data_IF_781138474239
#
_entry.id   IF_781138474239
#
_cell.length_a   1.000
_cell.length_b   1.000
_cell.length_c   1.000
_cell.angle_alpha   90.00
_cell.angle_beta   90.00
_cell.angle_gamma   90.00
#
_symmetry.space_group_name_H-M   'P 1'
#
loop_
_entity.id
_entity.type
_entity.pdbx_description
1 polymer ?
#
# COMPACT_ATOMS: atom_id res chain seq x y z
N UNK A 1 16.81 30.22 33.81
CA UNK A 1 17.17 29.00 33.54
C UNK A 1 15.99 28.39 32.63
N UNK A 2 14.72 29.09 32.35
CA UNK A 2 14.04 28.82 31.28
C UNK A 2 14.49 29.23 30.15
N UNK A 3 15.56 30.33 29.64
CA UNK A 3 16.07 29.91 28.07
C UNK A 3 16.63 29.02 28.30
N UNK A 4 17.39 28.24 28.78
CA UNK A 4 18.31 27.11 28.74
C UNK A 4 17.61 26.15 28.07
N UNK A 5 16.53 25.99 29.00
CA UNK A 5 15.83 24.48 28.37
C UNK A 5 15.03 24.87 27.00
N UNK A 6 14.31 25.96 26.93
CA UNK A 6 13.67 26.32 25.31
C UNK A 6 15.11 25.73 24.45
N UNK A 7 16.51 26.47 24.55
CA UNK A 7 17.24 26.15 23.73
C UNK A 7 17.74 24.67 23.07
N UNK A 8 17.63 24.04 24.10
CA UNK A 8 18.07 22.43 24.46
C UNK A 8 16.84 21.74 23.48
N UNK A 9 15.83 22.16 24.06
CA UNK A 9 14.23 21.48 22.97
C UNK A 9 14.48 21.70 21.71
N UNK A 10 14.96 23.28 21.22
CA UNK A 10 15.38 23.53 20.03
C UNK A 10 16.49 22.85 19.26
N UNK A 11 17.70 22.85 20.06
CA UNK A 11 19.30 21.84 19.31
C UNK A 11 18.53 20.67 19.19
N UNK A 12 17.83 19.67 20.05
CA UNK A 12 17.27 18.63 19.66
C UNK A 12 16.26 17.99 18.86
N UNK A 13 15.00 18.95 18.55
CA UNK A 13 14.50 19.51 17.84
C UNK A 13 15.00 19.08 16.58
N UNK A 14 16.18 20.21 15.88
CA UNK A 14 17.08 20.44 14.62
C UNK A 14 17.69 19.03 14.17
N UNK A 15 18.34 18.70 15.33
CA UNK A 15 18.75 16.95 15.54
C UNK A 15 17.94 16.03 14.50
N UNK A 16 16.58 15.86 15.51
CA UNK A 16 15.55 15.10 14.92
C UNK A 16 15.44 15.02 13.59
N UNK A 17 14.82 16.74 13.01
CA UNK A 17 15.18 16.68 11.40
C UNK A 17 15.82 16.43 10.84
N UNK A 18 17.42 16.71 11.25
CA UNK A 18 18.59 16.61 10.27
C UNK A 18 18.92 15.15 10.38
N UNK A 19 18.20 14.01 11.32
CA UNK A 19 18.04 12.28 11.29
C UNK A 19 17.18 12.35 10.50
N UNK A 20 15.86 12.92 10.07
CA UNK A 20 14.85 12.82 9.18
C UNK A 20 14.93 13.05 7.58
N UNK A 21 16.18 14.24 7.95
CA UNK A 21 16.53 13.80 6.07
C UNK A 21 17.74 13.40 5.62
N UNK A 22 18.22 12.54 6.86
CA UNK A 22 19.49 11.43 6.16
C UNK A 22 19.12 10.44 4.51
N UNK A 23 17.66 9.64 4.32
CA UNK A 23 17.64 9.32 3.02
C UNK A 23 17.61 10.08 2.13
N UNK A 24 17.37 11.83 2.54
CA UNK A 24 17.68 12.62 1.11
C UNK A 24 19.07 12.59 0.74
N UNK A 25 20.15 12.08 1.15
CA UNK A 25 21.40 12.04 0.62
C UNK A 25 21.53 10.56 0.39
N UNK A 26 21.04 9.71 0.30
CA UNK A 26 20.90 8.35 -0.74
C UNK A 26 21.12 9.08 -2.17
N UNK A 27 21.33 7.51 -2.51
CA UNK A 27 21.53 7.39 -4.11
C UNK A 27 20.36 7.07 -4.82
N UNK A 28 19.80 8.29 -5.68
CA UNK A 28 18.42 7.73 -6.18
C UNK A 28 18.59 6.79 -6.40
N UNK A 29 19.38 6.25 -8.04
CA UNK A 29 19.04 4.72 -8.10
C UNK A 29 19.03 3.59 -7.46
N UNK A 30 19.93 3.89 -6.30
CA UNK A 30 20.30 2.98 -5.55
C UNK A 30 18.78 2.61 -4.52
N UNK A 31 18.06 4.11 -4.06
CA UNK A 31 17.41 3.89 -3.50
C UNK A 31 15.71 3.26 -4.47
N UNK A 32 15.60 3.84 -5.50
CA UNK A 32 14.84 3.02 -6.83
C UNK A 32 14.99 1.82 -6.96
N UNK A 33 15.92 1.10 -6.99
CA UNK A 33 16.29 -0.34 -6.98
C UNK A 33 15.79 -0.75 -5.94
N UNK A 34 16.45 -0.57 -4.40
CA UNK A 34 15.85 -1.02 -3.18
C UNK A 34 14.41 -0.93 -2.96
N UNK A 35 13.92 -0.10 -3.46
CA UNK A 35 11.93 0.10 -3.01
C UNK A 35 11.35 -1.10 -3.94
N UNK A 36 12.18 -0.80 -5.17
CA UNK A 36 10.98 -2.10 -6.13
C UNK A 36 11.39 -3.03 -5.86
N UNK A 37 12.57 -3.69 -5.43
CA UNK A 37 13.38 -5.04 -5.30
C UNK A 37 12.03 -5.20 -3.91
N UNK A 38 11.96 -4.50 -2.45
CA UNK A 38 11.10 -4.83 -1.48
C UNK A 38 9.42 -4.91 -1.69
N UNK A 39 9.39 -4.18 -2.88
CA UNK A 39 8.23 -4.04 -3.30
C UNK A 39 7.71 -5.64 -4.10
N UNK A 40 8.37 -5.87 -4.72
CA UNK A 40 8.37 -7.14 -5.62
C UNK A 40 8.44 -8.46 -3.70
N UNK A 41 9.49 -8.00 -3.32
CA UNK A 41 9.24 -9.60 -2.65
C UNK A 41 8.59 -9.75 -0.80
N UNK A 42 8.02 -8.32 -0.61
CA UNK A 42 7.45 -8.27 0.69
C UNK A 42 5.75 -8.19 0.41
N UNK A 43 5.47 -7.74 -0.73
CA UNK A 43 4.13 -7.30 -1.08
C UNK A 43 3.26 -7.84 -2.81
N UNK A 44 4.52 -8.63 -3.49
CA UNK A 44 3.98 -9.34 -4.58
C UNK A 44 3.49 -8.00 -5.56
N UNK A 45 4.36 -7.04 -5.14
CA UNK A 45 3.78 -5.93 -6.32
C UNK A 45 5.05 -5.29 -7.22
N UNK A 46 5.05 -5.63 -8.36
CA UNK A 46 5.75 -5.63 -9.23
C UNK A 46 5.53 -4.06 -10.34
N UNK A 47 6.23 -3.00 -10.20
CA UNK A 47 6.11 -1.52 -10.69
C UNK A 47 6.82 -1.82 -12.05
N UNK A 48 6.15 -1.00 -13.05
CA UNK A 48 6.77 -0.64 -14.59
C UNK A 48 8.37 -0.31 -14.19
N UNK A 49 9.03 -0.15 -15.27
CA UNK A 49 10.58 0.70 -15.35
C UNK A 49 10.15 2.18 -15.27
N UNK A 50 11.50 2.98 -15.28
CA UNK A 50 11.56 4.55 -14.81
C UNK A 50 10.27 4.92 -14.10
N UNK A 51 10.82 4.92 -12.29
CA UNK A 51 10.02 5.63 -11.71
C UNK A 51 9.87 7.10 -11.21
N UNK A 52 9.82 7.92 -11.17
CA UNK A 52 9.84 8.86 -10.47
C UNK A 52 9.85 8.96 -8.45
N UNK A 53 11.06 8.55 -8.40
CA UNK A 53 10.97 8.56 -6.56
C UNK A 53 11.13 10.04 -5.93
N UNK A 54 10.42 10.43 -5.42
CA UNK A 54 10.34 11.60 -3.93
C UNK A 54 10.58 11.01 -2.78
N UNK A 55 11.34 11.15 -1.83
CA UNK A 55 11.21 11.03 -0.22
C UNK A 55 10.36 12.39 0.48
N UNK A 56 9.74 12.42 1.56
CA UNK A 56 8.91 13.39 2.03
C UNK A 56 8.95 12.54 3.41
N UNK A 57 9.58 13.58 4.35
CA UNK A 57 9.07 13.85 5.78
C UNK A 57 7.76 13.49 6.30
N UNK A 58 7.09 14.18 6.02
CA UNK A 58 5.69 14.45 6.24
C UNK A 58 4.46 13.43 5.44
N UNK A 59 3.52 13.24 6.23
CA UNK A 59 3.23 13.23 8.11
C UNK A 59 4.19 12.31 8.16
N UNK A 60 4.51 11.53 7.96
CA UNK A 60 6.09 10.46 8.41
C UNK A 60 6.74 10.20 7.10
N UNK A 61 8.08 9.65 7.72
CA UNK A 61 9.34 9.16 6.23
C UNK A 61 8.47 8.50 4.97
N UNK A 62 8.61 8.98 3.94
CA UNK A 62 8.30 7.91 2.66
C UNK A 62 8.71 8.17 2.01
N UNK A 63 8.53 7.17 1.07
CA UNK A 63 8.55 7.46 -0.79
C UNK A 63 7.35 7.51 -1.38
N UNK A 64 7.69 8.87 -2.40
CA UNK A 64 6.19 8.68 -3.00
C UNK A 64 6.69 9.07 -4.56
N UNK A 65 6.00 7.89 -5.19
CA UNK A 65 6.31 7.50 -6.76
C UNK A 65 4.91 7.84 -7.16
N UNK A 66 5.02 8.82 -8.31
CA UNK A 66 3.70 9.10 -9.56
C UNK A 66 3.52 8.20 -10.31
N UNK A 67 2.77 8.34 -11.01
CA UNK A 67 2.03 7.42 -12.41
C UNK A 67 2.60 5.97 -12.76
N UNK A 68 3.06 5.35 -11.46
CA UNK A 68 3.55 3.99 -11.90
C UNK A 68 2.05 3.11 -12.17
N UNK A 69 2.32 1.94 -12.52
CA UNK A 69 1.86 1.05 -13.70
C UNK A 69 2.72 -0.40 -12.66
N UNK A 70 1.32 -0.84 -12.74
CA UNK A 70 1.71 -2.65 -12.61
C UNK A 70 0.65 -3.75 -13.63
N UNK A 71 0.79 -4.66 -13.56
CA UNK A 71 0.32 -5.69 -14.21
C UNK A 71 -0.80 -5.15 -14.47
N UNK A 72 -1.56 -5.53 -13.24
CA UNK A 72 -2.79 -4.59 -13.09
C UNK A 72 -3.97 -3.72 -12.93
N UNK A 73 -2.58 -2.58 -12.44
CA UNK A 73 -3.08 -1.33 -12.07
C UNK A 73 -1.90 -0.39 -12.87
N UNK A 74 -2.68 0.48 -13.11
CA UNK A 74 -2.42 1.96 -13.14
C UNK A 74 -2.64 3.00 -12.20
N UNK A 75 -1.32 3.23 -10.84
CA UNK A 75 -1.57 3.53 -9.70
C UNK A 75 -1.01 5.49 -9.97
N UNK A 76 -2.23 6.23 -9.55
CA UNK A 76 -1.68 8.05 -9.76
C UNK A 76 -0.28 8.43 -8.46
N UNK A 77 -0.54 8.37 -7.56
CA UNK A 77 0.24 7.96 -6.28
C UNK A 77 0.39 6.97 -5.41
N UNK A 78 1.81 6.73 -4.91
CA UNK A 78 1.84 5.13 -4.57
C UNK A 78 2.65 6.08 -3.29
N UNK A 79 2.49 5.75 -2.08
CA UNK A 79 3.01 6.43 -0.76
C UNK A 79 3.94 4.91 -0.01
N UNK A 80 4.99 4.89 0.08
CA UNK A 80 5.48 4.19 0.91
C UNK A 80 6.26 4.61 1.96
N UNK A 81 5.79 4.33 3.26
CA UNK A 81 6.23 4.74 4.63
C UNK A 81 7.30 3.31 5.04
N UNK A 82 8.67 4.35 5.66
CA UNK A 82 9.07 3.59 5.62
C UNK A 82 9.47 3.57 7.25
N UNK A 83 9.99 2.78 7.99
CA UNK A 83 10.89 2.34 9.72
C UNK A 83 11.79 3.59 9.93
N UNK A 84 11.68 4.56 10.41
CA UNK A 84 12.35 5.81 11.08
C UNK A 84 14.11 5.00 12.11
N UNK A 85 13.78 3.48 12.45
CA UNK A 85 14.41 2.60 12.91
C UNK A 85 16.36 3.01 12.85
N UNK A 86 16.52 2.90 11.70
CA UNK A 86 18.12 3.45 11.19
C UNK A 86 18.68 4.40 10.08
N UNK A 87 18.06 5.16 10.32
CA UNK A 87 18.26 5.97 8.80
C UNK A 87 20.17 6.56 8.59
N UNK A 88 20.85 5.68 9.73
CA UNK A 88 22.47 6.01 8.99
C UNK A 88 22.90 4.50 8.38
N UNK A 89 22.40 3.76 8.51
CA UNK A 89 22.29 2.38 7.41
C UNK A 89 21.58 2.60 6.37
N UNK A 90 21.85 2.87 5.23
CA UNK A 90 21.01 2.43 3.95
C UNK A 90 20.32 1.33 3.58
N UNK A 91 21.14 0.20 4.25
CA UNK A 91 20.85 -1.45 3.64
C UNK A 91 19.68 -1.22 5.04
N UNK A 92 19.46 -0.67 5.85
CA UNK A 92 18.05 -0.98 6.85
C UNK A 92 16.78 -0.49 6.32
N UNK A 93 16.53 -0.26 5.53
CA UNK A 93 15.62 0.80 5.11
C UNK A 93 14.45 -0.56 4.86
N UNK A 94 13.45 -0.50 5.64
CA UNK A 94 12.19 -1.36 6.01
C UNK A 94 11.32 -0.55 5.93
N UNK A 95 10.08 -1.24 4.80
CA UNK A 95 8.64 -0.81 4.77
C UNK A 95 8.05 -1.08 5.31
N UNK A 96 7.11 -0.35 6.21
CA UNK A 96 6.38 -0.42 7.49
C UNK A 96 4.85 -0.71 6.48
N UNK A 97 3.98 0.19 5.42
CA UNK A 97 2.99 0.47 4.90
C UNK A 97 3.10 0.95 4.08
N UNK A 98 2.04 0.35 2.87
CA UNK A 98 1.82 1.09 1.30
C UNK A 98 0.90 1.79 1.42
N UNK A 99 0.53 2.66 0.95
CA UNK A 99 -0.52 3.46 0.64
C UNK A 99 -0.50 3.90 -0.60
N UNK A 100 -1.42 3.02 -1.79
CA UNK A 100 -2.29 3.49 -2.96
C UNK A 100 -3.49 4.38 -3.40
N UNK A 101 -3.50 5.29 -3.82
CA UNK A 101 -4.09 6.11 -4.39
C UNK A 101 -4.90 7.12 -5.54
N UNK A 102 -5.96 7.01 -5.89
CA UNK A 102 -6.39 7.19 -7.55
C UNK A 102 -6.04 6.24 -8.07
N UNK A 103 -5.95 5.03 -7.80
CA UNK A 103 -5.15 3.92 -9.02
C UNK A 103 -6.31 3.06 -9.70
N UNK A 104 -6.98 2.63 -10.79
CA UNK A 104 -7.18 2.18 -11.70
C UNK A 104 -7.08 0.86 -12.30
N UNK A 105 -7.53 -0.35 -11.11
CA UNK A 105 -7.22 -1.77 -11.19
C UNK A 105 -8.23 -1.82 -12.39
N UNK A 106 -7.97 -3.21 -13.76
CA UNK A 106 -8.23 -3.52 -14.39
C UNK A 106 -8.39 -4.95 -14.27
N UNK A 107 -9.24 -5.59 -13.50
CA UNK A 107 -9.28 -7.10 -13.59
C UNK A 107 -10.31 -8.06 -14.74
N UNK A 108 -9.99 -8.87 -14.88
CA UNK A 108 -10.84 -9.63 -15.98
C UNK A 108 -11.42 -11.04 -15.49
N UNK A 109 -12.59 -11.56 -15.47
CA UNK A 109 -13.50 -12.26 -15.14
C UNK A 109 -12.78 -13.52 -14.55
N UNK A 110 -11.51 -14.17 -15.50
CA UNK A 110 -10.75 -15.04 -15.32
C UNK A 110 -9.70 -14.91 -14.31
N UNK A 111 -9.08 -13.37 -14.17
CA UNK A 111 -8.18 -13.33 -12.97
C UNK A 111 -9.26 -13.71 -11.33
N UNK A 112 -10.06 -13.57 -11.55
CA UNK A 112 -10.91 -13.87 -9.83
C UNK A 112 -10.85 -15.23 -9.80
N UNK A 113 -10.68 -16.23 -10.90
CA UNK A 113 -10.31 -17.43 -10.32
C UNK A 113 -8.76 -17.75 -9.77
N UNK A 114 -8.02 -16.60 -10.67
CA UNK A 114 -7.06 -16.59 -9.40
C UNK A 114 -7.12 -16.04 -8.57
N UNK A 115 -7.75 -15.23 -7.78
CA UNK A 115 -8.21 -14.98 -6.50
C UNK A 115 -8.94 -16.04 -5.39
N UNK A 116 -9.13 -16.99 -6.21
CA UNK A 116 -10.26 -18.50 -5.90
C UNK A 116 -9.16 -19.31 -5.49
N UNK A 117 -8.01 -19.55 -6.84
CA UNK A 117 -7.40 -20.65 -6.36
C UNK A 117 -5.94 -20.94 -5.45
N UNK A 118 -5.67 -18.84 -5.67
CA UNK A 118 -4.30 -18.62 -4.80
C UNK A 118 -4.66 -18.32 -3.08
N UNK A 119 -6.09 -18.35 -3.06
CA UNK A 119 -6.10 -18.80 -1.72
C UNK A 119 -5.02 -19.47 -0.53
N UNK A 120 -4.16 -19.72 -0.98
CA UNK A 120 -3.17 -20.09 0.04
C UNK A 120 -1.89 -19.14 0.09
N UNK A 121 -2.02 -18.46 -0.74
CA UNK A 121 -0.55 -17.40 -0.70
C UNK A 121 -1.20 -16.47 -0.08
N UNK A 122 -0.30 -15.96 1.18
CA UNK A 122 -0.21 -15.39 2.57
C UNK A 122 -0.40 -14.02 1.46
N UNK A 123 -1.10 -12.89 2.25
CA UNK A 123 -0.45 -11.60 1.67
C UNK A 123 0.59 -11.25 2.61
N UNK A 124 1.00 -10.46 2.45
CA UNK A 124 1.95 -9.17 2.78
C UNK A 124 1.53 -9.14 4.51
N UNK A 125 2.44 -9.21 4.92
CA UNK A 125 2.55 -8.83 7.09
C UNK A 125 2.76 -7.24 7.06
N UNK A 126 2.64 -6.89 6.03
CA UNK A 126 2.67 -5.58 6.47
C UNK A 126 0.95 -4.76 5.55
N UNK A 127 0.69 -3.80 5.98
CA UNK A 127 -0.35 -3.18 5.77
C UNK A 127 -0.49 -2.59 4.18
N UNK A 128 -1.47 -2.81 3.26
CA UNK A 128 -1.51 -2.14 1.84
C UNK A 128 -2.96 -1.89 2.33
N UNK A 129 -2.70 0.05 1.96
CA UNK A 129 -3.91 0.42 1.95
C UNK A 129 -4.39 1.01 0.48
N UNK A 130 -5.65 1.34 0.10
CA UNK A 130 -6.12 1.77 -1.15
C UNK A 130 -7.37 2.56 -0.96
N UNK A 131 -6.79 3.80 -1.35
CA UNK A 131 -7.71 4.83 -0.93
C UNK A 131 -8.29 5.76 -2.55
N UNK A 132 -9.55 5.73 -3.00
CA UNK A 132 -9.94 6.64 -3.78
C UNK A 132 -9.65 6.46 -5.02
N UNK A 133 -9.71 4.84 -5.34
CA UNK A 133 -9.43 4.00 -5.97
C UNK A 133 -10.80 3.79 -6.85
N UNK A 134 -10.21 3.03 -8.46
CA UNK A 134 -11.71 2.18 -8.89
C UNK A 134 -10.93 0.49 -9.63
N UNK A 135 -12.08 -0.08 -9.52
CA UNK A 135 -12.15 -1.82 -10.02
C UNK A 135 -12.60 -1.20 -11.59
N UNK A 136 -12.54 -1.92 -12.33
CA UNK A 136 -12.72 -1.87 -13.73
C UNK A 136 -12.82 -3.23 -14.01
N UNK A 137 -14.37 -4.10 -13.69
CA UNK A 137 -14.34 -5.03 -13.88
C UNK A 137 -14.67 -5.24 -14.97
N UNK A 138 -13.89 -6.43 -16.12
CA UNK A 138 -14.40 -6.57 -17.28
C UNK A 138 -14.46 -8.54 -17.72
N UNK A 139 -15.22 -8.55 -18.90
CA UNK A 139 -14.99 -9.66 -19.21
C UNK A 139 -13.84 -10.63 -20.35
N UNK A 140 -13.80 -12.12 -20.62
CA UNK A 140 -12.96 -12.45 -21.58
C UNK A 140 -12.78 -11.92 -22.84
N UNK A 141 -13.84 -10.69 -23.11
CA UNK A 141 -13.45 -10.09 -24.39
C UNK A 141 -13.00 -8.63 -24.10
N UNK A 142 -12.56 -8.34 -22.64
CA UNK A 142 -12.03 -6.90 -22.34
C UNK A 142 -13.41 -6.07 -22.74
N UNK A 143 -14.24 -6.02 -22.73
CA UNK A 143 -15.65 -5.37 -22.44
C UNK A 143 -15.72 -5.02 -21.07
N UNK A 144 -16.00 -3.76 -20.79
CA UNK A 144 -16.22 -3.40 -18.93
C UNK A 144 -17.88 -3.61 -18.68
N UNK A 145 -17.92 -5.06 -17.64
CA UNK A 145 -18.68 -5.30 -16.95
C UNK A 145 -19.17 -4.26 -15.97
N UNK A 146 -18.48 -3.70 -14.58
CA UNK A 146 -19.38 -2.58 -14.07
C UNK A 146 -18.11 -2.04 -13.77
N UNK A 147 -17.91 -0.84 -13.25
CA UNK A 147 -16.88 -0.45 -12.07
C UNK A 147 -17.11 -0.63 -10.65
N UNK A 148 -16.55 -0.66 -10.22
CA UNK A 148 -16.30 -0.81 -8.56
C UNK A 148 -15.60 0.40 -8.08
N UNK A 149 -15.97 1.29 -7.40
CA UNK A 149 -15.36 2.61 -6.79
C UNK A 149 -15.01 2.21 -5.04
N UNK A 150 -13.65 2.30 -4.85
CA UNK A 150 -13.37 2.36 -3.49
C UNK A 150 -13.22 3.50 -2.94
N UNK A 151 -13.61 3.68 -1.98
CA UNK A 151 -13.60 4.74 -1.03
C UNK A 151 -12.01 4.63 -0.13
N UNK A 152 -12.03 3.53 0.80
CA UNK A 152 -11.13 2.62 1.20
C UNK A 152 -11.19 1.51 1.36
N UNK A 153 -10.16 0.77 0.96
CA UNK A 153 -9.55 -0.76 1.36
C UNK A 153 -8.39 -1.00 2.39
N UNK A 154 -8.19 -1.95 2.62
CA UNK A 154 -6.78 -2.76 3.12
C UNK A 154 -6.93 -3.90 2.98
N UNK A 155 -5.29 -4.53 3.04
CA UNK A 155 -4.95 -5.84 3.33
C UNK A 155 -3.69 -6.33 3.48
N UNK A 156 -4.12 -7.13 4.46
CA UNK A 156 -2.65 -7.96 5.01
C UNK A 156 -2.85 -9.28 5.60
N UNK A 157 -1.34 -10.04 5.97
CA UNK A 157 -1.75 -11.17 6.50
C UNK A 157 -1.62 -10.73 8.21
N UNK A 158 -2.63 -11.48 8.84
CA UNK A 158 -2.07 -11.63 10.20
C UNK A 158 -1.81 -12.80 10.67
N UNK A 159 -0.08 -12.69 10.96
CA UNK A 159 0.19 -14.08 11.73
C UNK A 159 0.30 -14.35 13.18
N UNK A 160 -1.02 -13.83 14.10
CA UNK A 160 -1.46 -13.99 15.23
C UNK A 160 -2.75 -14.69 14.96
N UNK A 161 -3.37 -14.67 13.75
CA UNK A 161 -4.47 -15.62 13.56
C UNK A 161 -4.49 -16.21 12.45
N UNK A 162 -3.55 -16.10 11.65
CA UNK A 162 -3.15 -16.86 10.99
C UNK A 162 -3.66 -16.96 9.89
N UNK A 163 -4.19 -15.71 9.33
CA UNK A 163 -5.42 -15.21 8.61
C UNK A 163 -5.08 -14.17 7.31
N UNK A 164 -5.75 -14.27 6.33
CA UNK A 164 -5.43 -12.95 5.24
C UNK A 164 -6.79 -12.48 5.27
N UNK A 165 -6.49 -11.12 5.67
CA UNK A 165 -7.85 -9.92 5.54
C UNK A 165 -7.86 -9.52 4.85
N UNK A 166 -8.72 -8.76 4.23
CA UNK A 166 -9.39 -7.87 3.48
C UNK A 166 -10.76 -7.24 3.24
N UNK A 167 -10.40 -5.91 3.82
CA UNK A 167 -11.36 -4.91 3.79
C UNK A 167 -11.61 -3.95 2.83
N UNK A 168 -13.01 -3.76 2.20
CA UNK A 168 -13.48 -3.17 1.26
C UNK A 168 -14.45 -2.24 1.72
N UNK A 169 -14.87 -0.58 1.54
CA UNK A 169 -15.58 0.18 1.26
C UNK A 169 -15.85 0.72 0.26
N UNK A 170 -16.56 0.90 -0.38
CA UNK A 170 -16.63 1.28 -1.91
C UNK A 170 -18.06 0.98 -2.09
N UNK A 171 -18.32 1.19 -3.61
CA UNK A 171 -19.74 2.02 -4.29
C UNK A 171 -19.88 1.09 -5.76
N UNK A 172 -21.16 0.39 -5.54
CA UNK A 172 -21.24 -0.35 -6.66
C UNK A 172 -22.61 -0.07 -7.55
N UNK A 173 -22.55 0.66 -8.61
CA UNK A 173 -24.17 0.97 -9.47
C UNK A 173 -24.79 2.16 -8.46
N UNK A 174 -23.96 2.97 -8.00
CA UNK A 174 -24.35 3.73 -6.95
C UNK A 174 -24.81 3.44 -5.34
N UNK A 175 -24.85 2.42 -5.31
CA UNK A 175 -24.78 1.23 -3.88
C UNK A 175 -23.88 1.65 -3.24
N UNK A 176 -23.93 1.91 -2.23
CA UNK A 176 -22.55 1.74 -1.42
C UNK A 176 -22.55 0.55 -0.49
N UNK A 177 -21.47 0.07 -0.05
CA UNK A 177 -21.40 -1.75 0.17
C UNK A 177 -19.74 -1.89 1.35
N UNK A 178 -20.02 -2.56 2.11
CA UNK A 178 -18.92 -2.97 2.99
C UNK A 178 -18.55 -4.13 2.35
N UNK A 179 -17.09 -4.75 2.04
CA UNK A 179 -17.07 -6.32 1.93
C UNK A 179 -15.76 -6.51 3.02
N UNK A 180 -16.19 -7.10 3.95
CA UNK A 180 -14.98 -8.37 4.61
C UNK A 180 -14.20 -10.02 4.51
N UNK A 181 -13.53 -9.82 3.91
CA UNK A 181 -12.70 -11.24 3.19
C UNK A 181 -12.27 -11.94 4.18
N UNK A 182 -11.91 -12.67 4.98
CA UNK A 182 -11.02 -13.36 5.95
C UNK A 182 -10.99 -14.71 5.12
N UNK A 183 -9.63 -15.17 5.00
CA UNK A 183 -8.92 -16.56 5.11
C UNK A 183 -8.09 -17.50 5.64
N UNK A 184 -8.34 -17.51 6.64
CA UNK A 184 -7.58 -18.45 7.27
C UNK A 184 -7.37 -20.08 6.51
N UNK A 185 -5.52 -20.20 6.45
CA UNK A 185 -5.03 -21.06 5.70
C UNK A 185 -5.13 -22.36 6.50
N UNK A 186 -5.64 -23.01 5.35
CA UNK A 186 -6.10 -24.26 5.28
C UNK A 186 -7.16 -24.52 6.11
N UNK A 187 -8.19 -23.87 6.28
CA UNK A 187 -9.38 -24.27 7.08
C UNK A 187 -10.78 -23.37 6.72
N UNK A 188 -11.39 -22.34 6.78
CA UNK A 188 -12.38 -21.70 6.33
C UNK A 188 -12.36 -20.48 5.86
N UNK A 189 -12.86 -20.01 4.72
CA UNK A 189 -12.98 -18.77 3.51
C UNK A 189 -14.51 -18.22 4.57
N UNK A 190 -14.15 -16.96 4.69
CA UNK A 190 -15.25 -15.98 5.20
C UNK A 190 -15.25 -15.31 4.43
N UNK A 191 -16.81 -14.61 3.80
CA UNK A 191 -16.74 -13.51 3.07
C UNK A 191 -18.17 -12.83 4.09
N UNK A 192 -17.99 -11.43 4.10
CA UNK A 192 -19.19 -10.82 4.95
C UNK A 192 -19.56 -9.44 3.88
N UNK A 193 -20.29 -9.26 3.19
CA UNK A 193 -20.46 -8.24 2.71
C UNK A 193 -21.79 -7.83 3.17
N UNK A 194 -22.10 -6.36 3.17
CA UNK A 194 -23.09 -5.51 3.46
C UNK A 194 -23.09 -4.33 2.76
N UNK A 195 -24.08 -4.34 2.84
CA UNK A 195 -25.04 -2.97 1.85
C UNK A 195 -25.89 -2.25 3.11
N UNK A 196 -25.69 -1.04 3.31
CA UNK A 196 -26.19 0.18 4.32
C UNK A 196 -27.72 0.13 3.75
N UNK A 197 -28.46 0.33 4.81
CA UNK A 197 -29.60 0.09 4.60
C UNK A 197 -30.50 1.38 3.54
N UNK A 198 -30.73 1.19 2.08
CA UNK A 198 -31.66 2.05 0.93
C UNK A 198 -32.58 2.83 2.26
#
# INVERSE_FOLDING_TARGET
NFNKHIIAIIAVLFIYIFYLLIPLLYDKNWVQNKIVSKLNTEFNMSLSNSLDISYHILPKPHYLIKDSKTALAEIKVLNIFISQSNFFDKDSIRINEVIIEEANFSLLSDNFKIFYKNGENKFSQKKIKINNSNIFFKDNLNELISIIKISNAFLFFDDKNLFNLFDLKGEIFNIPFELNYQNIINSQKKIKIRAPDL
#
